data_IF_679469852036
#
_entry.id   IF_679469852036
#
_cell.length_a   1.000
_cell.length_b   1.000
_cell.length_c   1.000
_cell.angle_alpha   90.00
_cell.angle_beta   90.00
_cell.angle_gamma   90.00
#
_symmetry.space_group_name_H-M   'P 1'
#
loop_
_entity.id
_entity.type
_entity.pdbx_description
1 polymer ?
#
# COMPACT_ATOMS: atom_id res chain seq x y z
N UNK A 1 51.22 -27.06 -6.10
CA UNK A 1 49.43 -26.92 -5.85
C UNK A 1 49.31 -28.40 -6.59
N UNK A 2 48.35 -28.87 -5.78
CA UNK A 2 47.69 -30.02 -6.06
C UNK A 2 46.80 -30.14 -7.37
N UNK A 3 46.38 -30.60 -8.10
CA UNK A 3 45.52 -30.90 -9.09
C UNK A 3 44.04 -30.59 -8.79
N UNK A 4 43.88 -31.68 -7.63
CA UNK A 4 42.88 -31.89 -7.13
C UNK A 4 42.58 -30.36 -6.38
N UNK A 5 43.08 -29.79 -5.63
CA UNK A 5 43.12 -28.61 -4.44
C UNK A 5 42.75 -27.63 -5.75
N UNK A 6 43.32 -27.59 -6.91
CA UNK A 6 43.01 -26.51 -7.84
C UNK A 6 41.38 -26.90 -8.71
N UNK A 7 41.23 -27.57 -8.93
CA UNK A 7 40.06 -27.93 -9.23
C UNK A 7 38.46 -27.41 -8.32
N UNK A 8 38.69 -28.09 -6.90
CA UNK A 8 38.16 -27.78 -6.05
C UNK A 8 38.15 -26.38 -5.29
N UNK A 9 39.24 -25.39 -5.69
CA UNK A 9 39.02 -23.66 -5.55
C UNK A 9 38.37 -23.23 -6.52
N UNK A 10 38.74 -24.05 -7.69
CA UNK A 10 37.93 -23.36 -9.08
C UNK A 10 36.70 -23.86 -9.18
N UNK A 11 35.92 -24.29 -8.44
CA UNK A 11 34.38 -25.27 -8.63
C UNK A 11 34.07 -24.40 -7.73
N UNK A 12 34.40 -24.14 -5.92
CA UNK A 12 34.18 -22.89 -5.03
C UNK A 12 34.06 -21.57 -5.36
N UNK A 13 34.92 -21.11 -6.28
CA UNK A 13 35.04 -19.40 -6.62
C UNK A 13 33.76 -19.42 -8.40
N UNK A 14 33.01 -20.40 -8.48
CA UNK A 14 32.22 -20.63 -9.36
C UNK A 14 30.94 -20.54 -9.06
N UNK A 15 30.66 -21.37 -7.90
CA UNK A 15 29.86 -21.17 -7.50
C UNK A 15 29.88 -20.04 -6.71
N UNK A 16 29.82 -19.36 -6.07
CA UNK A 16 30.18 -18.03 -5.37
C UNK A 16 30.07 -16.93 -6.43
N UNK A 17 30.03 -17.08 -7.25
CA UNK A 17 30.01 -16.11 -8.41
C UNK A 17 28.61 -16.57 -9.04
N UNK A 18 28.06 -17.92 -8.92
CA UNK A 18 26.59 -17.87 -9.78
C UNK A 18 25.52 -17.58 -8.63
N UNK A 19 25.88 -17.58 -6.97
CA UNK A 19 24.85 -16.95 -6.04
C UNK A 19 24.34 -15.99 -6.33
N UNK A 20 25.06 -14.47 -6.45
CA UNK A 20 24.31 -13.59 -6.75
C UNK A 20 23.65 -13.50 -8.56
N UNK A 21 23.96 -13.90 -9.12
CA UNK A 21 22.84 -14.34 -10.31
C UNK A 21 21.88 -15.16 -9.97
N UNK A 22 22.50 -16.58 -9.54
CA UNK A 22 20.68 -17.13 -8.95
C UNK A 22 19.99 -16.25 -8.15
N UNK A 23 20.00 -15.27 -7.14
CA UNK A 23 19.80 -14.73 -6.24
C UNK A 23 18.60 -13.25 -7.62
N UNK A 24 19.71 -12.70 -8.35
CA UNK A 24 18.89 -11.82 -9.24
C UNK A 24 17.55 -12.77 -10.35
N UNK A 25 17.93 -13.82 -10.41
CA UNK A 25 16.73 -14.68 -10.96
C UNK A 25 16.07 -15.24 -10.54
N UNK A 26 15.75 -15.32 -8.54
CA UNK A 26 15.07 -16.10 -7.79
C UNK A 26 14.52 -14.88 -7.16
N UNK A 27 14.99 -13.36 -7.33
CA UNK A 27 13.93 -12.80 -7.19
C UNK A 27 12.54 -12.82 -7.39
N UNK A 28 11.22 -12.73 -7.07
CA UNK A 28 9.71 -12.55 -7.38
C UNK A 28 9.68 -11.43 -8.36
N UNK A 29 9.08 -11.78 -9.24
CA UNK A 29 8.99 -10.44 -10.15
C UNK A 29 7.20 -9.98 -10.11
N UNK A 30 7.04 -8.91 -9.30
CA UNK A 30 5.98 -8.81 -9.33
C UNK A 30 5.28 -7.69 -10.56
N UNK A 31 3.95 -7.93 -10.84
CA UNK A 31 3.03 -7.14 -11.68
C UNK A 31 3.49 -5.76 -11.38
N UNK A 32 3.42 -5.10 -10.28
CA UNK A 32 3.13 -3.55 -9.70
C UNK A 32 3.61 -4.06 -8.39
N UNK A 33 3.70 -2.84 -8.21
CA UNK A 33 3.66 -2.06 -6.70
C UNK A 33 3.16 -2.63 -5.96
N UNK A 34 1.23 -2.67 -5.86
CA UNK A 34 1.08 -2.89 -5.07
C UNK A 34 0.72 -4.86 -4.42
N UNK A 35 0.92 -5.15 -5.75
CA UNK A 35 1.21 -6.65 -5.87
C UNK A 35 2.70 -7.37 -4.83
N UNK A 36 3.62 -6.28 -4.81
CA UNK A 36 4.52 -6.19 -4.03
C UNK A 36 4.72 -6.37 -2.71
N UNK A 37 3.76 -4.85 -2.44
CA UNK A 37 3.28 -4.95 -1.14
C UNK A 37 2.59 -6.01 -0.10
N UNK A 38 1.30 -5.92 -1.31
CA UNK A 38 0.58 -7.49 -0.38
C UNK A 38 1.21 -8.87 -0.46
N UNK A 39 2.30 -8.87 -1.23
CA UNK A 39 3.11 -10.64 -0.98
C UNK A 39 4.28 -10.33 0.20
N UNK A 40 4.55 -8.84 0.37
CA UNK A 40 5.69 -8.91 1.59
C UNK A 40 4.40 -8.72 2.94
N UNK A 41 3.56 -8.08 3.01
CA UNK A 41 2.50 -7.97 3.75
C UNK A 41 2.03 -9.63 4.47
N UNK A 42 1.55 -10.17 3.19
CA UNK A 42 0.96 -11.73 3.02
C UNK A 42 2.13 -12.56 4.16
N UNK A 43 3.54 -12.45 3.86
CA UNK A 43 4.57 -13.39 4.32
C UNK A 43 4.76 -13.13 5.49
N UNK A 44 4.64 -11.75 6.44
CA UNK A 44 4.28 -11.19 7.31
C UNK A 44 3.44 -11.65 8.78
N UNK A 45 2.43 -11.48 7.81
CA UNK A 45 1.10 -12.19 8.62
C UNK A 45 0.99 -13.46 8.82
N UNK A 46 1.23 -14.82 7.66
CA UNK A 46 0.75 -15.83 7.40
C UNK A 46 2.43 -17.01 7.82
N UNK A 47 3.21 -16.06 7.45
CA UNK A 47 4.33 -16.87 7.35
C UNK A 47 5.23 -17.82 9.37
N UNK A 48 4.87 -17.11 10.13
CA UNK A 48 5.59 -16.95 10.74
C UNK A 48 4.79 -17.48 12.56
N UNK A 49 4.47 -18.56 12.31
CA UNK A 49 3.94 -19.49 13.82
C UNK A 49 5.01 -18.82 15.08
N UNK A 50 6.23 -18.87 15.23
CA UNK A 50 6.96 -18.38 16.34
C UNK A 50 7.27 -17.43 16.23
N UNK A 51 7.27 -16.06 15.40
CA UNK A 51 7.49 -14.75 16.10
C UNK A 51 6.69 -13.81 14.87
N UNK A 52 5.76 -12.89 15.06
CA UNK A 52 5.71 -12.02 14.53
C UNK A 52 6.28 -10.93 14.03
N UNK A 53 7.19 -11.20 13.00
CA UNK A 53 7.77 -9.84 12.62
C UNK A 53 7.04 -8.77 12.18
N UNK A 54 7.48 -7.49 12.87
CA UNK A 54 7.15 -6.59 11.69
C UNK A 54 6.99 -6.23 10.54
N UNK A 55 5.96 -6.07 9.73
CA UNK A 55 5.83 -5.67 8.72
C UNK A 55 6.53 -4.69 7.90
N UNK A 56 6.72 -4.66 6.95
CA UNK A 56 7.65 -3.59 6.39
C UNK A 56 6.55 -2.47 5.77
N UNK A 57 5.23 -2.70 5.97
CA UNK A 57 4.27 -1.25 6.11
C UNK A 57 4.40 -0.69 7.77
N UNK A 58 4.58 -1.29 8.30
CA UNK A 58 5.46 -0.98 10.20
C UNK A 58 6.56 -0.05 10.08
N UNK A 59 7.45 0.07 9.14
CA UNK A 59 8.47 0.43 8.83
C UNK A 59 8.38 1.44 7.99
N UNK A 60 7.60 2.16 7.38
CA UNK A 60 6.69 3.31 6.87
C UNK A 60 7.27 4.88 7.72
N UNK A 61 8.04 5.50 7.43
CA UNK A 61 8.04 6.61 7.76
C UNK A 61 7.22 7.38 8.58
N UNK A 62 6.92 7.79 9.81
CA UNK A 62 6.01 9.01 10.53
C UNK A 62 4.78 8.22 10.55
N UNK A 63 4.60 7.05 10.14
CA UNK A 63 3.56 6.02 10.64
C UNK A 63 3.43 5.37 12.49
N UNK A 64 2.11 5.79 12.97
CA UNK A 64 1.79 5.12 14.03
C UNK A 64 1.37 3.97 13.89
N UNK A 65 1.92 2.89 14.54
CA UNK A 65 1.80 1.53 14.75
C UNK A 65 -0.01 1.31 15.30
N UNK A 66 -1.23 0.95 14.97
CA UNK A 66 -2.27 0.84 15.49
C UNK A 66 -2.35 -0.96 15.43
N UNK A 67 -2.40 -1.45 16.14
CA UNK A 67 -3.07 -3.32 15.97
C UNK A 67 -3.99 -3.36 16.37
N UNK A 68 -5.17 -3.75 16.00
CA UNK A 68 -6.75 -4.12 16.04
C UNK A 68 -6.71 -5.46 16.00
N UNK A 69 -7.97 -6.20 16.90
CA UNK A 69 -7.98 -7.74 16.98
C UNK A 69 -8.35 -7.92 15.39
N UNK A 70 -7.58 -8.93 14.79
CA UNK A 70 -7.66 -10.02 14.18
C UNK A 70 -7.33 -8.82 12.51
N UNK A 71 -6.29 -8.50 13.05
CA UNK A 71 -5.09 -8.12 11.60
C UNK A 71 -5.26 -7.44 10.60
N UNK A 72 -5.94 -6.19 11.45
CA UNK A 72 -6.48 -4.73 10.34
C UNK A 72 -4.80 -4.20 10.98
N UNK A 73 -3.90 -3.73 10.03
CA UNK A 73 -2.77 -3.20 9.78
C UNK A 73 -3.10 -1.84 9.86
N UNK A 74 -3.89 -0.84 10.99
CA UNK A 74 -4.29 0.76 11.02
C UNK A 74 -2.83 1.63 11.33
N UNK A 75 -2.82 2.36 9.80
CA UNK A 75 -1.71 3.27 9.97
C UNK A 75 -2.45 4.48 10.00
N UNK A 76 -2.02 4.67 11.18
CA UNK A 76 -3.15 6.32 11.29
C UNK A 76 -2.22 7.58 10.89
N UNK A 77 -2.19 8.21 9.82
CA UNK A 77 -1.38 9.38 9.58
C UNK A 77 -1.11 10.58 10.48
N UNK A 78 -1.92 10.64 11.54
CA UNK A 78 -1.77 11.85 12.72
C UNK A 78 -0.33 12.25 12.74
N UNK A 79 0.20 11.29 12.25
CA UNK A 79 1.71 11.90 12.59
C UNK A 79 2.75 12.01 11.93
N UNK A 80 2.10 12.05 10.48
CA UNK A 80 2.45 12.94 9.14
C UNK A 80 2.74 14.14 10.00
N UNK A 81 4.21 14.22 10.12
CA UNK A 81 4.80 16.21 10.27
C UNK A 81 3.61 16.73 9.15
N UNK A 82 2.79 17.57 9.86
CA UNK A 82 2.15 18.21 8.97
C UNK A 82 2.71 19.19 8.08
N UNK A 83 3.73 19.59 7.66
CA UNK A 83 4.12 20.43 7.08
C UNK A 83 4.95 19.83 5.75
N UNK A 84 4.36 18.63 5.47
CA UNK A 84 4.94 17.70 4.32
C UNK A 84 3.60 18.05 3.58
N UNK A 85 2.44 17.30 4.31
CA UNK A 85 1.00 17.04 3.36
C UNK A 85 0.45 18.39 2.82
N UNK A 86 -0.36 18.51 2.26
CA UNK A 86 -1.36 19.79 1.97
C UNK A 86 -2.31 19.92 2.91
N UNK A 87 -2.89 20.94 3.11
CA UNK A 87 -3.35 21.49 4.34
C UNK A 87 -4.24 20.66 4.89
N UNK A 88 -5.21 20.66 3.96
CA UNK A 88 -6.57 19.68 4.07
C UNK A 88 -6.40 18.46 3.65
N UNK A 89 -5.33 17.43 4.20
CA UNK A 89 -4.99 16.10 4.69
C UNK A 89 -5.72 16.05 5.94
N UNK A 90 -6.55 15.10 5.96
CA UNK A 90 -6.89 14.79 7.51
C UNK A 90 -6.32 13.98 7.98
N UNK A 91 -6.36 12.70 7.06
CA UNK A 91 -5.28 11.17 8.10
C UNK A 91 -5.46 10.19 6.14
N UNK A 92 -4.39 9.94 6.27
CA UNK A 92 -3.72 8.57 5.56
C UNK A 92 -3.78 7.36 6.23
N UNK A 93 -4.26 6.29 5.95
CA UNK A 93 -4.64 5.05 6.60
C UNK A 93 -4.05 4.44 5.72
N UNK A 94 -2.98 3.03 6.18
CA UNK A 94 -2.92 2.07 5.52
C UNK A 94 -3.52 0.48 6.04
N UNK A 95 -4.25 -0.08 5.66
CA UNK A 95 -4.65 -1.40 6.14
C UNK A 95 -4.49 -2.53 4.92
N UNK A 96 -3.73 -3.80 5.73
CA UNK A 96 -3.99 -4.76 4.74
C UNK A 96 -4.47 -5.49 5.90
N UNK A 97 -5.95 -6.17 5.05
CA UNK A 97 -7.16 -7.16 5.25
C UNK A 97 -6.72 -8.79 4.44
N UNK A 98 -6.36 -9.07 5.95
CA UNK A 98 -6.08 -10.46 5.61
C UNK A 98 -7.07 -11.16 4.93
N UNK A 99 -6.67 -11.92 3.86
CA UNK A 99 -7.74 -13.31 3.16
C UNK A 99 -8.34 -14.01 4.56
N UNK A 100 -9.86 -14.07 4.31
CA UNK A 100 -10.58 -14.67 4.83
C UNK A 100 -10.47 -16.13 4.57
N UNK A 101 -9.96 -16.90 5.27
CA UNK A 101 -9.28 -18.68 4.92
C UNK A 101 -10.55 -19.43 3.72
N UNK A 102 -11.76 -18.37 3.58
CA UNK A 102 -12.57 -19.06 2.71
C UNK A 102 -12.93 -18.66 1.70
N UNK A 103 -12.24 -17.56 1.64
CA UNK A 103 -12.07 -16.46 -0.43
C UNK A 103 -10.95 -16.32 -0.28
N UNK A 104 -9.56 -16.32 -0.05
CA UNK A 104 -8.09 -16.33 -0.08
C UNK A 104 -7.93 -14.15 -0.99
N UNK A 105 -8.92 -13.87 -0.35
CA UNK A 105 -9.09 -12.32 -1.23
C UNK A 105 -8.44 -11.45 -0.15
N UNK A 106 -6.82 -11.08 -0.14
CA UNK A 106 -6.70 -10.07 1.13
C UNK A 106 -6.21 -8.96 0.09
N UNK A 107 -6.26 -7.92 0.81
CA UNK A 107 -6.93 -6.79 0.02
C UNK A 107 -5.61 -5.57 1.44
N UNK A 108 -4.97 -4.96 0.05
CA UNK A 108 -3.94 -3.82 0.67
C UNK A 108 -5.17 -2.22 0.74
N UNK A 109 -5.27 -1.50 1.62
CA UNK A 109 -6.32 -0.74 1.38
C UNK A 109 -5.28 0.43 1.73
N UNK A 110 -5.79 1.71 1.00
CA UNK A 110 -5.18 2.80 1.45
C UNK A 110 -6.27 3.58 1.65
N UNK A 111 -6.17 4.59 2.71
CA UNK A 111 -7.70 5.12 2.72
C UNK A 111 -6.81 6.69 3.32
N UNK A 112 -7.11 7.62 2.50
CA UNK A 112 -6.89 9.29 2.69
C UNK A 112 -8.17 10.12 2.67
N UNK A 113 -8.20 10.52 3.61
CA UNK A 113 -9.17 11.49 4.30
C UNK A 113 -8.60 12.90 3.83
N UNK A 114 -9.96 13.79 3.43
CA UNK A 114 -9.81 15.24 2.93
C UNK A 114 -10.45 16.29 3.29
N UNK A 115 -10.07 17.19 4.25
CA UNK A 115 -10.84 18.27 4.93
C UNK A 115 -12.02 18.64 3.75
N UNK A 116 -13.20 19.35 3.84
CA UNK A 116 -14.19 19.65 2.90
C UNK A 116 -14.12 21.10 3.39
N UNK A 117 -14.53 22.30 2.51
CA UNK A 117 -14.88 23.52 2.95
C UNK A 117 -16.10 23.53 4.68
N UNK A 118 -16.47 22.49 4.60
CA UNK A 118 -18.20 22.74 5.85
C UNK A 118 -17.88 21.96 6.83
N UNK A 119 -16.46 21.31 6.78
CA UNK A 119 -16.04 20.93 8.27
C UNK A 119 -16.37 18.83 7.74
N UNK A 120 -16.85 18.74 6.55
CA UNK A 120 -17.20 17.73 6.61
C UNK A 120 -15.60 16.79 5.87
N UNK A 121 -15.92 15.50 5.67
CA UNK A 121 -14.66 14.48 5.08
C UNK A 121 -14.69 13.65 3.85
N UNK A 122 -14.02 14.16 2.88
CA UNK A 122 -14.13 13.46 1.61
C UNK A 122 -13.02 12.20 2.38
N UNK A 123 -13.79 10.97 2.00
CA UNK A 123 -12.44 9.74 2.10
C UNK A 123 -12.56 8.96 0.81
N UNK A 124 -11.07 8.96 -0.10
CA UNK A 124 -10.98 8.05 -0.81
C UNK A 124 -10.02 7.29 -0.82
N UNK A 125 -10.24 5.84 -0.93
CA UNK A 125 -9.96 4.47 -0.92
C UNK A 125 -9.73 3.82 -2.09
N UNK A 126 -8.30 3.12 -2.33
CA UNK A 126 -8.00 2.62 -2.72
C UNK A 126 -8.13 0.97 -2.13
N UNK A 127 -8.19 0.51 -3.11
CA UNK A 127 -8.39 -1.18 -2.81
C UNK A 127 -7.90 -2.24 -3.69
N UNK A 128 -6.37 -2.40 -3.40
CA UNK A 128 -5.70 -3.48 -4.45
C UNK A 128 -6.26 -4.50 -4.25
N UNK A 129 -7.15 -5.75 -5.06
CA UNK A 129 -7.82 -6.93 -5.42
C UNK A 129 -6.03 -7.69 -6.44
N UNK A 130 -6.22 -8.06 -5.64
CA UNK A 130 -4.74 -9.37 -5.92
C UNK A 130 -5.13 -10.05 -7.14
N UNK A 131 -6.23 -10.54 -7.24
CA UNK A 131 -6.62 -12.18 -7.48
C UNK A 131 -7.21 -11.16 -9.28
N UNK A 132 -7.40 -10.25 -9.07
CA UNK A 132 -7.84 -9.53 -10.18
C UNK A 132 -6.63 -8.42 -10.91
N UNK A 133 -5.61 -8.11 -10.03
CA UNK A 133 -4.56 -7.66 -10.30
C UNK A 133 -5.34 -5.83 -10.77
N UNK A 134 -6.34 -5.61 -9.86
CA UNK A 134 -7.35 -4.27 -9.85
C UNK A 134 -6.72 -3.54 -8.61
N UNK A 135 -6.38 -1.98 -9.23
CA UNK A 135 -6.60 -0.95 -7.74
C UNK A 135 -7.77 -0.47 -8.22
N UNK A 136 -9.05 -0.46 -7.10
CA UNK A 136 -10.33 -0.01 -7.23
C UNK A 136 -10.32 1.25 -6.92
N UNK A 137 -10.56 2.56 -6.77
CA UNK A 137 -11.08 3.54 -6.04
C UNK A 137 -12.35 3.82 -6.22
N UNK A 138 -12.38 3.76 -4.87
CA UNK A 138 -13.89 4.53 -3.91
C UNK A 138 -13.95 5.79 -3.44
N UNK A 139 -14.99 6.16 -3.60
CA UNK A 139 -15.55 8.12 -2.58
C UNK A 139 -16.40 7.27 -1.73
N UNK A 140 -16.21 8.28 -1.10
CA UNK A 140 -17.24 8.38 -0.04
C UNK A 140 -16.84 9.59 1.23
N UNK A 141 -18.37 10.00 1.39
CA UNK A 141 -18.55 11.48 2.58
C UNK A 141 -19.10 11.51 3.80
N UNK A 142 -18.26 11.66 4.62
CA UNK A 142 -18.97 11.57 5.91
C UNK A 142 -18.65 12.91 6.33
N UNK A 143 -19.74 12.77 7.68
CA UNK A 143 -19.30 13.95 8.15
C UNK A 143 -17.96 14.05 9.33
N UNK A 144 -17.91 15.30 9.81
CA UNK A 144 -16.43 15.19 10.59
C UNK A 144 -16.31 14.48 11.62
N UNK A 145 -17.33 13.84 12.47
CA UNK A 145 -17.40 12.98 13.46
C UNK A 145 -17.03 11.36 12.69
N UNK A 146 -17.81 11.25 11.38
CA UNK A 146 -17.41 10.04 10.85
C UNK A 146 -19.25 9.42 11.30
N UNK A 147 -19.81 9.73 11.97
CA UNK A 147 -21.17 9.03 12.27
C UNK A 147 -21.99 9.00 11.05
N UNK A 148 -22.12 9.98 10.49
CA UNK A 148 -22.87 10.16 8.95
C UNK A 148 -22.45 10.15 7.71
N UNK A 149 -22.62 8.77 6.82
CA UNK A 149 -22.02 8.81 5.36
C UNK A 149 -23.58 9.85 4.43
N UNK A 150 -22.97 10.59 3.58
CA UNK A 150 -24.11 11.10 2.99
C UNK A 150 -23.77 10.84 1.65
N UNK A 151 -24.84 10.53 0.53
CA UNK A 151 -24.87 9.87 -0.98
C UNK A 151 -24.16 11.02 -1.75
N UNK A 152 -23.11 10.40 -2.29
CA UNK A 152 -21.95 11.42 -2.89
C UNK A 152 -22.36 12.30 -4.25
N UNK A 153 -23.25 11.77 -4.56
CA UNK A 153 -23.82 12.44 -5.92
C UNK A 153 -25.04 13.69 -5.60
N UNK A 154 -25.22 13.20 -4.48
CA UNK A 154 -26.32 14.14 -4.16
C UNK A 154 -25.92 15.46 -3.51
N UNK A 155 -24.75 14.88 -2.22
CA UNK A 155 -23.79 15.87 -1.58
C UNK A 155 -23.06 16.60 -2.73
N UNK A 156 -22.47 16.23 -3.37
CA UNK A 156 -21.94 16.98 -4.49
C UNK A 156 -22.92 17.97 -5.19
N UNK A 157 -23.79 17.60 -5.60
CA UNK A 157 -24.76 18.72 -5.96
C UNK A 157 -25.55 19.22 -5.31
N UNK A 158 -25.43 19.45 -4.23
CA UNK A 158 -26.03 20.12 -3.00
C UNK A 158 -24.84 21.24 -2.94
N UNK A 159 -23.61 20.99 -2.47
CA UNK A 159 -22.63 21.80 -2.36
C UNK A 159 -21.70 22.42 -3.51
N UNK A 160 -22.16 22.09 -4.88
CA UNK A 160 -21.79 22.23 -5.90
C UNK A 160 -19.81 21.87 -5.67
N UNK A 161 -19.76 21.00 -5.30
CA UNK A 161 -18.29 20.55 -4.56
C UNK A 161 -17.64 19.73 -5.75
N UNK A 162 -16.41 20.37 -6.35
CA UNK A 162 -15.88 19.75 -7.54
C UNK A 162 -15.08 18.34 -6.80
N UNK A 163 -15.18 17.27 -6.73
CA UNK A 163 -14.69 16.04 -6.53
C UNK A 163 -13.30 15.97 -7.60
N UNK A 164 -13.20 16.44 -8.72
CA UNK A 164 -11.98 15.99 -9.14
C UNK A 164 -10.54 16.17 -8.33
N UNK A 165 -10.75 17.56 -8.01
CA UNK A 165 -9.83 18.59 -7.22
C UNK A 165 -9.56 17.30 -6.31
N UNK A 166 -10.37 17.03 -5.49
CA UNK A 166 -9.58 16.14 -4.44
C UNK A 166 -9.36 14.75 -4.65
N UNK A 167 -9.76 14.22 -5.54
CA UNK A 167 -9.25 12.91 -6.40
C UNK A 167 -8.10 12.99 -6.05
N UNK A 168 -7.66 14.03 -7.29
CA UNK A 168 -6.45 14.40 -7.58
C UNK A 168 -5.21 14.55 -6.59
N UNK A 169 -5.42 15.16 -5.17
CA UNK A 169 -4.78 15.72 -4.54
C UNK A 169 -4.53 14.08 -3.62
N UNK A 170 -5.58 13.25 -3.79
CA UNK A 170 -5.79 11.99 -3.54
C UNK A 170 -4.44 11.20 -3.81
N UNK A 171 -4.86 10.74 -5.14
CA UNK A 171 -3.38 10.33 -5.91
C UNK A 171 -2.45 10.73 -6.36
N UNK A 172 -2.11 11.96 -6.28
CA UNK A 172 -0.94 12.68 -5.95
C UNK A 172 -0.17 11.97 -4.77
N UNK A 173 -0.86 11.80 -3.21
CA UNK A 173 -0.50 11.02 -1.65
C UNK A 173 -0.45 10.06 -2.53
N UNK A 174 -0.99 9.00 -3.18
CA UNK A 174 -0.84 7.82 -3.69
C UNK A 174 0.32 7.50 -3.94
N UNK A 175 0.83 8.60 -5.13
CA UNK A 175 1.65 8.28 -5.82
C UNK A 175 3.30 8.77 -5.34
N UNK A 176 3.22 9.84 -5.04
CA UNK A 176 4.58 10.72 -4.61
C UNK A 176 4.51 10.27 -2.83
N UNK A 177 3.64 10.01 -2.46
CA UNK A 177 4.13 9.63 -0.76
C UNK A 177 4.35 7.97 -0.73
N UNK A 178 3.45 7.31 -1.00
CA UNK A 178 2.80 5.94 -0.46
C UNK A 178 4.45 4.86 -1.02
N UNK A 179 4.00 5.54 -2.51
CA UNK A 179 5.06 5.05 -3.34
C UNK A 179 6.67 4.86 -3.05
N UNK A 180 6.73 6.32 -2.64
CA UNK A 180 7.85 6.82 -2.43
C UNK A 180 8.64 6.38 -0.80
N UNK A 181 7.71 6.28 0.00
CA UNK A 181 7.72 5.71 1.28
C UNK A 181 8.35 4.48 1.45
N UNK A 182 7.62 3.70 0.48
CA UNK A 182 7.49 2.48 0.21
C UNK A 182 8.92 1.66 0.14
N UNK A 183 9.43 2.92 -1.16
CA UNK A 183 10.76 2.57 -1.35
C UNK A 183 11.60 2.75 -0.79
N UNK A 184 11.31 4.09 0.47
CA UNK A 184 12.62 4.09 1.90
C UNK A 184 12.85 2.70 2.18
N UNK A 185 12.02 2.05 2.49
CA UNK A 185 11.88 0.95 3.48
C UNK A 185 11.95 -0.31 3.03
N UNK A 186 11.59 -0.63 1.49
CA UNK A 186 12.00 -1.59 0.56
C UNK A 186 12.51 -1.99 -0.30
N UNK A 187 12.98 -2.89 -0.71
CA UNK A 187 14.06 -2.82 -2.24
C UNK A 187 13.09 -3.10 -3.50
N UNK A 188 12.13 -2.14 -3.27
CA UNK A 188 10.96 -2.27 -4.73
C UNK A 188 12.11 -1.92 -6.55
N UNK A 189 11.10 -2.90 -7.03
CA UNK A 189 11.60 -2.67 -8.46
C UNK A 189 10.68 -1.75 -8.82
N UNK A 190 9.89 -1.25 -8.66
CA UNK A 190 8.93 0.14 -9.28
C UNK A 190 9.34 1.42 -8.43
N UNK A 191 8.53 2.42 -9.04
CA UNK A 191 9.03 4.22 -8.81
C UNK A 191 7.92 4.83 -8.94
N UNK A 192 7.98 5.70 -8.45
CA UNK A 192 6.78 6.87 -8.76
C UNK A 192 6.35 7.14 -9.93
N UNK A 193 6.94 6.92 -10.92
CA UNK A 193 6.60 7.34 -12.18
C UNK A 193 6.44 5.73 -13.00
N UNK A 194 6.76 4.83 -12.22
CA UNK A 194 6.78 3.40 -13.34
C UNK A 194 6.10 1.75 -11.85
N UNK A 195 4.48 2.37 -11.76
CA UNK A 195 3.89 1.55 -10.44
C UNK A 195 3.82 -0.20 -11.13
N UNK A 196 4.25 -0.35 -11.95
CA UNK A 196 4.47 -1.55 -13.10
C UNK A 196 3.21 -1.70 -13.66
N UNK A 197 2.27 -2.58 -13.86
CA UNK A 197 0.86 -3.11 -14.40
C UNK A 197 -0.28 -2.91 -13.43
N UNK A 198 -1.21 -2.30 -13.03
CA UNK A 198 -2.17 -2.54 -12.80
C UNK A 198 -3.17 -1.96 -13.22
N UNK A 199 -4.83 -2.44 -13.27
CA UNK A 199 -5.47 -1.63 -14.12
C UNK A 199 -6.49 -0.81 -13.08
N UNK A 200 -6.18 0.48 -12.42
CA UNK A 200 -7.02 1.13 -11.77
C UNK A 200 -8.70 1.47 -12.49
N UNK A 201 -9.64 1.29 -11.83
CA UNK A 201 -11.36 1.45 -12.01
C UNK A 201 -11.46 2.40 -10.59
N UNK A 202 -12.21 3.37 -11.23
CA UNK A 202 -12.79 4.17 -10.15
C UNK A 202 -14.42 4.05 -10.26
N UNK A 203 -14.80 3.91 -8.92
CA UNK A 203 -15.97 2.94 -8.57
C UNK A 203 -16.60 4.54 -7.43
N UNK A 204 -18.00 5.29 -8.11
CA UNK A 204 -18.59 6.00 -7.38
C UNK A 204 -19.71 4.97 -6.45
N UNK A 205 -19.20 4.92 -5.49
CA UNK A 205 -20.42 4.16 -4.72
C UNK A 205 -21.44 4.94 -4.97
N UNK A 206 -22.69 4.91 -5.45
CA UNK A 206 -24.27 5.04 -4.98
C UNK A 206 -24.37 4.13 -4.05
N UNK A 207 -24.80 4.19 -2.59
CA UNK A 207 -25.69 3.69 -2.32
C UNK A 207 -26.53 4.21 -1.71
#
# INVERSE_FOLDING_TARGET
>A
MNKKMFYTLSIGAFLIMLLPLAFIFLKPRYSNVFEEIYHDEYHHTVGSWLSPTASTLESLPDMEKKRTRGLLYGVTGENYKKNSLPKNIHSINYVFEYPDNELGNGNVLIVINVDLPNSDILQVEYMYQHQSNQLIQKIRIYSDDYKQEYPVEQYITQNKLDVKVYTEIANDILKNKLISDWRSVYPSQFSVENWGNVKMISEYILD
#
